data_IF_290785446580
#
_entry.id   IF_290785446580
#
_cell.length_a   1.000
_cell.length_b   1.000
_cell.length_c   1.000
_cell.angle_alpha   90.00
_cell.angle_beta   90.00
_cell.angle_gamma   90.00
#
_symmetry.space_group_name_H-M   'P 1'
#
loop_
_entity.id
_entity.type
_entity.pdbx_description
1 polymer ?
#
# COMPACT_ATOMS: atom_id res chain seq x y z
N UNK A 1 7.79 -10.70 -17.98
CA UNK A 1 7.91 -9.66 -16.85
C UNK A 1 9.61 -8.80 -16.66
N UNK A 2 9.58 -7.89 -16.44
CA UNK A 2 10.54 -6.91 -16.65
C UNK A 2 11.27 -6.97 -14.91
N UNK A 3 12.64 -7.32 -14.83
CA UNK A 3 13.41 -7.42 -13.21
C UNK A 3 12.94 -6.39 -12.45
N UNK A 4 12.60 -5.21 -13.22
CA UNK A 4 12.02 -4.12 -12.22
C UNK A 4 10.57 -4.28 -11.55
N UNK A 5 9.74 -5.07 -12.38
CA UNK A 5 8.41 -5.56 -12.13
C UNK A 5 8.25 -6.66 -11.07
N UNK A 6 9.14 -7.46 -11.12
CA UNK A 6 9.94 -9.14 -10.33
C UNK A 6 10.14 -8.07 -9.08
N UNK A 7 10.87 -7.38 -8.87
CA UNK A 7 11.81 -6.62 -8.09
C UNK A 7 10.56 -6.08 -6.90
N UNK A 8 9.41 -4.91 -7.82
CA UNK A 8 8.27 -4.68 -7.02
C UNK A 8 7.24 -5.48 -6.49
N UNK A 9 6.69 -6.51 -7.26
CA UNK A 9 5.64 -7.69 -7.02
C UNK A 9 6.83 -8.58 -5.46
N UNK A 10 8.21 -8.58 -5.58
CA UNK A 10 8.73 -9.17 -4.38
C UNK A 10 8.72 -8.60 -3.09
N UNK A 11 8.75 -7.21 -3.58
CA UNK A 11 9.05 -6.39 -2.29
C UNK A 11 7.30 -5.97 -1.52
N UNK A 12 6.55 -6.02 -2.39
CA UNK A 12 4.90 -5.88 -1.85
C UNK A 12 4.82 -7.65 -0.79
N UNK A 13 4.80 -8.10 -1.70
CA UNK A 13 4.67 -9.76 -0.98
C UNK A 13 5.01 -9.59 0.47
N UNK A 14 6.77 -9.59 0.53
CA UNK A 14 7.04 -9.45 1.87
C UNK A 14 6.84 -8.13 3.03
N UNK A 15 5.65 -7.03 2.44
CA UNK A 15 5.57 -6.17 3.19
C UNK A 15 4.35 -6.29 3.72
N UNK A 16 3.46 -7.70 2.91
CA UNK A 16 2.00 -8.36 3.10
C UNK A 16 2.42 -9.50 4.08
N UNK A 17 3.28 -9.98 3.83
CA UNK A 17 3.77 -11.11 5.10
C UNK A 17 3.91 -10.59 6.13
N UNK A 18 4.92 -9.51 6.61
CA UNK A 18 5.15 -8.96 7.41
C UNK A 18 3.82 -8.18 8.17
N UNK A 19 2.90 -7.91 7.50
CA UNK A 19 1.61 -6.93 7.42
C UNK A 19 0.82 -8.37 8.57
N UNK A 20 0.84 -9.59 7.88
CA UNK A 20 0.09 -10.64 8.22
C UNK A 20 0.79 -10.97 9.55
N UNK A 21 2.01 -11.56 9.74
CA UNK A 21 2.83 -11.76 11.10
C UNK A 21 2.58 -10.35 12.15
N UNK A 22 2.61 -9.33 11.95
CA UNK A 22 1.81 -8.33 12.71
C UNK A 22 0.39 -8.89 13.47
N UNK A 23 -0.28 -9.25 12.26
CA UNK A 23 -1.88 -9.08 12.58
C UNK A 23 -2.27 -9.82 13.47
N UNK A 24 -1.29 -11.29 13.51
CA UNK A 24 -1.31 -12.52 14.29
C UNK A 24 -1.38 -11.98 15.57
N UNK A 25 -0.81 -11.25 16.55
CA UNK A 25 -0.71 -10.67 17.76
C UNK A 25 -1.05 -9.17 18.32
N UNK A 26 -1.78 -8.19 17.03
CA UNK A 26 -2.68 -7.20 16.85
C UNK A 26 -4.13 -7.29 16.20
N UNK A 27 -4.30 -6.09 16.66
CA UNK A 27 -6.03 -5.53 16.00
C UNK A 27 -5.77 -5.39 14.26
N UNK A 28 -6.29 -6.07 13.45
CA UNK A 28 -5.98 -6.15 12.11
C UNK A 28 -5.99 -4.18 11.67
N UNK A 29 -7.04 -3.70 11.94
CA UNK A 29 -7.10 -2.30 11.94
C UNK A 29 -6.03 -1.76 12.27
N UNK A 30 -5.88 -2.10 13.02
CA UNK A 30 -4.57 -1.07 13.61
C UNK A 30 -3.07 -1.78 12.58
N UNK A 31 -3.37 -2.77 12.37
CA UNK A 31 -2.42 -2.85 11.04
C UNK A 31 -2.51 -2.46 9.87
N UNK A 32 -3.65 -2.46 9.45
CA UNK A 32 -4.33 -1.56 8.46
C UNK A 32 -3.69 -0.11 8.66
N UNK A 33 -3.88 0.48 9.66
CA UNK A 33 -3.12 1.72 9.46
C UNK A 33 -2.05 2.41 9.70
N UNK A 34 -1.15 1.47 10.74
CA UNK A 34 0.16 1.12 10.64
C UNK A 34 0.54 1.46 8.96
N UNK A 35 0.39 0.42 8.02
CA UNK A 35 0.33 0.06 7.06
C UNK A 35 -0.03 1.31 6.04
N UNK A 36 -0.69 2.10 6.43
CA UNK A 36 -0.81 3.10 5.56
C UNK A 36 -0.08 4.66 5.99
N UNK A 37 -0.04 4.52 7.33
CA UNK A 37 1.06 5.70 7.99
C UNK A 37 2.72 5.29 7.48
N UNK A 38 2.71 3.79 7.07
CA UNK A 38 4.28 3.33 6.81
C UNK A 38 4.34 3.97 5.50
N UNK A 39 3.73 3.84 4.68
CA UNK A 39 3.43 3.71 3.37
C UNK A 39 3.81 5.35 3.00
N UNK A 40 2.61 6.46 3.62
CA UNK A 40 2.69 7.91 3.43
C UNK A 40 4.25 8.20 4.11
N UNK A 41 4.66 7.83 5.12
CA UNK A 41 6.12 8.53 5.72
C UNK A 41 7.37 8.47 4.71
N UNK A 42 7.46 7.05 3.74
CA UNK A 42 8.32 6.02 3.00
C UNK A 42 8.11 6.88 1.74
N UNK A 43 6.91 7.40 1.17
CA UNK A 43 6.33 8.11 -0.05
C UNK A 43 6.81 9.45 0.25
N UNK A 44 6.80 10.19 0.97
CA UNK A 44 7.15 11.53 1.51
C UNK A 44 8.80 11.59 1.83
N UNK A 45 9.20 11.09 2.29
CA UNK A 45 10.68 10.07 2.11
C UNK A 45 11.71 10.49 0.83
N UNK A 46 10.85 9.77 -0.07
CA UNK A 46 11.35 9.40 -1.31
C UNK A 46 10.97 11.02 -2.04
N UNK A 47 10.20 11.47 -2.30
CA UNK A 47 9.84 12.75 -2.48
C UNK A 47 11.04 13.99 -2.16
N UNK A 48 11.37 13.88 -1.06
CA UNK A 48 12.00 14.77 -0.73
C UNK A 48 13.77 14.46 -0.98
N UNK A 49 13.89 12.96 -1.31
CA UNK A 49 15.10 12.79 -1.73
C UNK A 49 15.18 13.08 -3.31
N UNK A 50 14.48 13.51 -3.84
CA UNK A 50 14.41 13.43 -5.31
C UNK A 50 13.95 15.24 -5.87
N UNK A 51 13.86 16.04 -4.50
CA UNK A 51 13.42 17.64 -5.42
C UNK A 51 14.31 18.68 -4.36
N UNK A 52 14.74 19.81 -4.94
CA UNK A 52 15.29 20.64 -4.52
C UNK A 52 14.65 21.84 -3.59
N UNK A 53 12.89 21.42 -4.12
CA UNK A 53 12.22 22.88 -3.47
C UNK A 53 10.77 21.89 -3.26
N UNK A 54 10.87 21.02 -2.38
CA UNK A 54 9.72 20.35 -1.96
C UNK A 54 8.55 20.82 -1.45
N UNK A 55 8.86 22.45 -1.09
CA UNK A 55 7.35 23.49 -1.04
C UNK A 55 6.90 23.24 -1.60
N UNK A 56 7.29 23.79 -3.08
CA UNK A 56 6.39 24.03 -4.58
C UNK A 56 5.95 22.72 -4.79
N UNK A 57 6.41 21.39 -4.71
CA UNK A 57 6.78 20.07 -5.44
C UNK A 57 5.79 19.61 -4.09
N UNK A 58 5.40 19.81 -3.56
CA UNK A 58 4.29 18.98 -1.80
C UNK A 58 3.13 18.68 -2.68
N UNK A 59 2.52 19.66 -3.28
CA UNK A 59 1.34 19.26 -3.74
C UNK A 59 0.70 18.59 -4.91
N UNK A 60 1.90 18.70 -5.70
CA UNK A 60 1.67 17.59 -7.06
C UNK A 60 1.87 16.27 -6.37
N UNK A 61 2.93 16.16 -5.61
CA UNK A 61 3.52 14.90 -5.13
C UNK A 61 2.32 14.37 -4.49
N UNK A 62 1.79 14.97 -3.96
CA UNK A 62 0.25 14.29 -2.87
C UNK A 62 -0.61 14.19 -4.01
N UNK A 63 -0.89 14.73 -4.58
CA UNK A 63 -1.89 14.62 -5.89
C UNK A 63 -1.85 13.44 -6.65
N UNK A 64 -0.32 13.07 -7.23
CA UNK A 64 0.17 11.96 -7.42
C UNK A 64 0.03 10.75 -6.88
N UNK A 65 0.74 10.69 -5.92
CA UNK A 65 0.67 9.46 -5.05
C UNK A 65 -0.61 8.76 -4.76
N UNK A 66 -1.42 10.27 -3.94
CA UNK A 66 -2.99 9.74 -3.56
C UNK A 66 -3.67 9.09 -4.96
N UNK A 67 -3.73 9.75 -5.96
CA UNK A 67 -4.57 9.20 -7.24
C UNK A 67 -3.78 7.93 -7.50
N UNK A 68 -2.21 7.21 -7.65
CA UNK A 68 -2.17 5.57 -7.54
C UNK A 68 -2.90 4.81 -6.42
N UNK A 69 -2.23 5.27 -5.36
CA UNK A 69 -3.09 4.66 -4.41
C UNK A 69 -4.32 4.56 -4.55
N UNK A 70 -5.25 5.30 -4.89
CA UNK A 70 -6.98 5.37 -4.73
C UNK A 70 -6.73 4.63 -6.22
N UNK A 71 -6.34 4.66 -7.26
CA UNK A 71 -6.39 3.74 -8.48
C UNK A 71 -6.15 2.26 -8.17
N UNK A 72 -5.51 1.63 -7.30
CA UNK A 72 -5.02 0.73 -6.77
C UNK A 72 -6.05 0.30 -6.28
N UNK A 73 -6.52 0.73 -4.85
CA UNK A 73 -7.27 0.50 -3.82
C UNK A 73 -8.76 0.26 -4.59
N UNK A 74 -9.09 0.69 -5.78
CA UNK A 74 -10.60 0.50 -6.67
C UNK A 74 -10.74 -1.10 -7.54
N UNK A 75 -9.19 -0.90 -7.95
CA UNK A 75 -9.16 -2.29 -8.69
C UNK A 75 -9.04 -3.70 -7.37
N UNK A 76 -8.33 -3.68 -5.92
CA UNK A 76 -8.41 -4.23 -5.42
C UNK A 76 -9.75 -4.87 -4.61
N UNK A 77 -10.54 -4.11 -4.49
CA UNK A 77 -12.04 -3.71 -4.29
C UNK A 77 -12.92 -4.38 -4.95
N UNK A 78 -12.62 -3.48 -6.57
CA UNK A 78 -13.48 -4.70 -7.64
C UNK A 78 -12.97 -6.21 -7.55
N UNK A 79 -12.31 -6.15 -7.66
CA UNK A 79 -11.71 -8.10 -7.48
C UNK A 79 -12.37 -8.41 -6.34
N UNK A 80 -12.31 -8.26 -5.29
CA UNK A 80 -13.17 -8.51 -3.97
C UNK A 80 -14.37 -8.23 -4.41
N UNK A 81 -15.21 -7.57 -4.98
CA UNK A 81 -16.70 -7.80 -5.30
C UNK A 81 -17.05 -8.80 -6.18
N UNK A 82 -15.94 -8.70 -7.65
CA UNK A 82 -16.00 -9.74 -8.14
C UNK A 82 -15.75 -11.40 -8.03
N UNK A 83 -15.45 -11.67 -6.54
CA UNK A 83 -14.69 -12.51 -6.30
C UNK A 83 -15.17 -12.63 -4.38
N UNK A 84 -16.09 -12.72 -4.06
CA UNK A 84 -16.38 -12.52 -2.27
C UNK A 84 -15.30 -13.36 -2.19
N UNK A 85 -14.51 -13.17 -0.66
CA UNK A 85 -14.38 -13.66 0.15
C UNK A 85 -14.80 -14.44 1.13
N UNK A 86 -15.30 -15.55 0.41
CA UNK A 86 -16.52 -16.77 1.10
C UNK A 86 -15.30 -17.26 2.62
N UNK A 87 -16.28 -16.31 3.85
CA UNK A 87 -16.01 -17.47 4.96
C UNK A 87 -16.44 -18.46 5.01
N UNK A 88 -15.23 -19.29 5.41
CA UNK A 88 -15.87 -20.80 6.04
C UNK A 88 -16.71 -20.82 6.34
N UNK A 89 -18.25 -21.02 6.43
CA UNK A 89 -19.28 -21.36 7.06
C UNK A 89 -18.53 -22.90 8.11
N UNK A 90 -18.78 -22.46 9.11
CA UNK A 90 -18.10 -23.08 10.15
C UNK A 90 -19.37 -23.98 10.31
N UNK A 91 -19.56 -25.09 9.92
CA UNK A 91 -20.85 -26.04 9.80
C UNK A 91 -20.25 -27.33 11.07
#
# INVERSE_FOLDING_TARGET
MSNRETQLIEAVEKLLDLANELAESSDPDVINAALLHAASRYNAFVVALNTDDLKDEKRSAVSYLVGEYKAMLEEQLDDFIANPVVAEDDD
#
